data_IF_167583756255
#
_entry.id   IF_167583756255
#
_cell.length_a   1.000
_cell.length_b   1.000
_cell.length_c   1.000
_cell.angle_alpha   90.00
_cell.angle_beta   90.00
_cell.angle_gamma   90.00
#
_symmetry.space_group_name_H-M   'P 1'
#
loop_
_entity.id
_entity.type
_entity.pdbx_description
1 polymer ?
#
# COMPACT_ATOMS: atom_id res chain seq x y z
N UNK A 1 5.20 -15.49 9.03
CA UNK A 1 4.07 -15.18 8.39
C UNK A 1 4.20 -13.64 8.65
N UNK A 2 4.59 -13.09 7.77
CA UNK A 2 4.92 -11.56 8.03
C UNK A 2 3.73 -10.69 8.72
N UNK A 3 3.79 -10.29 9.64
CA UNK A 3 2.57 -9.49 10.01
C UNK A 3 3.83 -7.96 10.06
N UNK A 4 3.40 -7.06 9.10
CA UNK A 4 3.53 -5.41 8.78
C UNK A 4 2.66 -4.54 9.39
N UNK A 5 3.54 -3.98 10.08
CA UNK A 5 2.92 -2.70 10.03
C UNK A 5 2.80 -1.60 9.88
N UNK A 6 1.82 -1.11 9.32
CA UNK A 6 1.55 0.18 8.92
C UNK A 6 1.27 1.27 9.80
N UNK A 7 2.10 2.53 9.38
CA UNK A 7 2.27 3.53 10.33
C UNK A 7 2.53 5.07 9.86
N UNK A 8 2.18 6.21 9.93
CA UNK A 8 2.74 7.37 9.69
C UNK A 8 2.07 8.47 10.25
N UNK A 9 2.49 9.98 9.47
CA UNK A 9 1.75 10.73 9.80
C UNK A 9 1.91 11.51 11.51
N UNK A 10 2.91 11.28 12.01
CA UNK A 10 3.38 11.10 13.57
C UNK A 10 3.52 12.62 14.15
N UNK A 11 4.24 13.00 13.19
CA UNK A 11 4.23 14.91 13.46
C UNK A 11 4.79 15.24 14.93
N UNK A 12 5.60 14.38 15.61
CA UNK A 12 6.73 14.74 16.78
C UNK A 12 7.64 14.78 16.17
N UNK A 13 8.04 16.37 17.31
CA UNK A 13 7.07 16.96 18.20
C UNK A 13 6.40 17.96 17.52
N UNK A 14 6.19 18.51 16.56
CA UNK A 14 5.29 19.32 15.99
C UNK A 14 3.80 19.49 16.04
N UNK A 15 3.41 19.03 15.97
CA UNK A 15 2.02 18.86 16.00
C UNK A 15 1.33 17.68 17.30
N UNK A 16 2.01 16.79 17.83
CA UNK A 16 1.66 15.87 18.79
C UNK A 16 3.45 15.59 19.77
N UNK A 17 2.92 15.39 21.07
CA UNK A 17 4.24 15.17 21.88
C UNK A 17 4.76 13.55 21.85
N UNK A 18 3.63 12.87 21.73
CA UNK A 18 3.65 11.42 21.96
C UNK A 18 2.44 10.39 21.16
N UNK A 19 3.33 8.88 20.65
CA UNK A 19 1.83 7.95 20.46
C UNK A 19 1.16 8.27 21.57
N UNK A 20 -0.46 7.75 21.27
CA UNK A 20 -1.75 7.07 22.43
C UNK A 20 -0.98 5.94 23.36
N UNK A 21 -1.08 6.16 24.25
CA UNK A 21 -0.65 5.00 25.45
C UNK A 21 -1.04 3.66 25.27
N UNK A 22 -2.30 3.42 24.37
CA UNK A 22 -2.72 2.50 23.97
C UNK A 22 -2.31 1.42 23.26
N UNK A 23 -1.96 2.43 21.71
CA UNK A 23 -1.05 2.23 21.01
C UNK A 23 -0.01 1.49 21.50
N UNK A 24 1.05 2.19 22.04
CA UNK A 24 1.98 1.76 22.57
C UNK A 24 1.97 0.61 23.31
N UNK A 25 1.16 0.39 23.78
CA UNK A 25 0.82 -1.17 24.60
C UNK A 25 0.90 -2.32 23.66
N UNK A 26 0.06 -1.91 22.20
CA UNK A 26 -0.04 -3.32 21.85
C UNK A 26 0.84 -3.13 20.31
N UNK A 27 2.00 -1.91 20.34
CA UNK A 27 3.23 -2.08 19.69
C UNK A 27 4.73 -2.54 20.01
N UNK A 28 4.22 -3.82 20.49
CA UNK A 28 4.93 -4.58 21.17
C UNK A 28 6.17 -5.47 20.69
N UNK A 29 7.60 -5.30 20.71
CA UNK A 29 8.78 -6.05 20.13
C UNK A 29 8.40 -7.37 19.92
N UNK A 30 8.83 -8.11 18.74
CA UNK A 30 9.26 -9.66 18.66
C UNK A 30 7.22 -10.22 18.37
N UNK A 31 6.44 -9.21 17.66
CA UNK A 31 5.10 -9.72 17.34
C UNK A 31 5.44 -9.28 16.27
N UNK A 32 5.91 -8.28 15.16
CA UNK A 32 6.10 -7.06 14.17
C UNK A 32 7.12 -7.70 13.45
N UNK A 33 6.97 -8.10 12.22
CA UNK A 33 8.04 -8.41 11.76
C UNK A 33 9.01 -7.49 10.61
N UNK A 34 7.78 -6.80 10.14
CA UNK A 34 8.02 -4.67 9.19
C UNK A 34 7.48 -3.99 9.48
N UNK A 35 7.85 -3.33 9.42
CA UNK A 35 7.05 -1.62 9.48
C UNK A 35 7.32 -0.84 7.85
N UNK A 36 6.34 -0.56 7.82
CA UNK A 36 6.03 0.49 6.49
C UNK A 36 5.55 2.00 6.86
N UNK A 37 6.88 2.86 7.45
CA UNK A 37 6.08 4.42 7.34
C UNK A 37 5.64 5.44 5.99
N UNK A 38 5.07 5.70 5.96
CA UNK A 38 4.25 6.80 5.32
C UNK A 38 4.90 7.94 5.53
N UNK A 39 6.07 8.75 6.20
CA UNK A 39 6.52 9.74 6.93
C UNK A 39 6.04 10.14 7.70
N UNK A 40 6.62 11.83 7.90
CA UNK A 40 6.55 12.69 9.16
C UNK A 40 6.02 12.01 10.20
N UNK A 41 7.87 11.41 10.30
CA UNK A 41 8.40 10.62 11.46
C UNK A 41 8.84 12.26 12.20
N UNK A 42 9.38 13.01 11.57
CA UNK A 42 10.18 14.27 11.74
C UNK A 42 11.44 14.20 12.96
N UNK A 43 11.55 13.70 13.61
CA UNK A 43 12.51 13.63 14.79
C UNK A 43 13.04 12.04 14.68
N UNK A 44 14.49 12.19 15.30
CA UNK A 44 14.91 10.80 15.54
C UNK A 44 14.77 9.65 16.75
N UNK A 45 14.37 10.54 17.75
CA UNK A 45 13.93 9.77 18.49
C UNK A 45 12.34 8.57 18.19
N UNK A 46 11.61 9.02 17.92
CA UNK A 46 10.39 8.73 16.91
C UNK A 46 10.75 7.46 16.12
N UNK A 47 11.94 7.94 15.35
CA UNK A 47 12.39 6.79 14.38
C UNK A 47 13.27 5.64 15.09
N UNK A 48 13.98 5.64 15.74
CA UNK A 48 14.76 5.24 17.08
C UNK A 48 13.63 3.87 17.73
N UNK A 49 13.14 4.55 18.30
CA UNK A 49 11.41 3.83 18.84
C UNK A 49 10.81 2.94 17.67
N UNK A 50 10.58 3.55 16.45
CA UNK A 50 10.23 2.55 15.15
C UNK A 50 11.09 1.61 15.33
N UNK A 51 12.28 1.40 14.91
CA UNK A 51 13.33 0.21 15.42
C UNK A 51 13.51 -0.48 16.43
N UNK A 52 12.72 0.28 17.63
CA UNK A 52 12.97 -0.86 19.02
C UNK A 52 11.78 -1.86 18.73
N UNK A 53 10.60 -1.74 18.25
CA UNK A 53 9.70 -2.40 17.83
C UNK A 53 9.98 -3.66 16.64
N UNK A 54 10.37 -3.44 15.43
CA UNK A 54 11.10 -4.04 14.92
C UNK A 54 12.55 -3.89 14.39
N UNK A 55 13.53 -4.62 13.96
CA UNK A 55 14.48 -4.21 12.82
C UNK A 55 14.30 -3.84 11.58
N UNK A 56 13.27 -3.91 10.91
CA UNK A 56 13.02 -4.13 9.58
C UNK A 56 12.04 -2.92 9.35
N UNK A 57 12.35 -2.07 9.13
CA UNK A 57 12.01 -0.49 8.88
C UNK A 57 12.47 0.08 7.72
N UNK A 58 10.88 0.22 7.00
CA UNK A 58 11.08 1.23 5.70
C UNK A 58 10.21 2.85 6.07
N UNK A 59 11.01 3.45 5.48
CA UNK A 59 10.52 5.01 5.97
C UNK A 59 10.91 5.78 4.27
N UNK A 60 9.66 6.30 3.90
CA UNK A 60 9.49 7.16 3.00
C UNK A 60 9.71 8.68 3.24
N UNK A 61 9.90 9.52 2.67
CA UNK A 61 10.01 11.45 3.24
C UNK A 61 8.32 11.74 3.10
N UNK A 62 8.47 12.15 4.45
CA UNK A 62 7.15 13.32 4.25
C UNK A 62 7.52 14.78 3.90
N UNK A 63 6.24 15.36 3.86
CA UNK A 63 6.40 16.83 3.68
C UNK A 63 7.31 17.74 4.76
N UNK A 64 7.49 16.90 6.13
CA UNK A 64 8.18 17.22 7.32
C UNK A 64 9.20 16.79 7.62
N UNK A 65 8.99 15.85 6.90
CA UNK A 65 10.82 15.10 7.43
C UNK A 65 11.66 15.76 6.88
N UNK A 66 13.12 15.80 7.94
CA UNK A 66 14.33 16.81 7.31
C UNK A 66 15.51 15.89 7.24
N UNK A 67 14.93 14.52 7.15
CA UNK A 67 15.91 13.58 7.22
C UNK A 67 16.39 13.11 5.18
N UNK A 68 17.36 13.51 5.11
CA UNK A 68 17.68 13.53 3.56
C UNK A 68 17.86 11.84 3.07
N UNK A 69 18.11 10.72 4.18
CA UNK A 69 18.10 9.64 3.75
C UNK A 69 16.86 9.07 3.58
N UNK A 70 15.38 9.54 3.86
CA UNK A 70 14.41 8.63 3.65
C UNK A 70 14.28 9.25 1.99
N UNK A 71 13.93 8.24 1.37
CA UNK A 71 13.66 7.97 -0.32
C UNK A 71 12.52 8.34 -0.23
N UNK A 72 11.77 9.00 -1.70
CA UNK A 72 10.34 9.92 -1.49
C UNK A 72 9.33 8.26 -1.92
N UNK A 73 9.84 7.09 -2.28
CA UNK A 73 8.78 6.05 -2.32
C UNK A 73 9.70 5.13 -2.40
N UNK A 74 8.91 3.68 -2.33
CA UNK A 74 9.68 2.81 -1.58
C UNK A 74 8.78 1.50 -2.28
N UNK A 75 9.43 0.72 -3.16
CA UNK A 75 8.57 -0.94 -3.07
C UNK A 75 9.58 -2.14 -2.44
N UNK A 76 8.26 -2.55 -1.80
CA UNK A 76 8.59 -3.80 -0.77
C UNK A 76 7.78 -5.22 -1.62
N UNK A 77 8.51 -6.37 -1.74
CA UNK A 77 7.97 -7.35 -2.36
C UNK A 77 7.46 -8.25 -1.64
N UNK A 78 6.63 -8.79 -1.36
CA UNK A 78 5.96 -9.83 -0.54
C UNK A 78 5.19 -10.34 -1.51
N UNK A 79 6.06 -11.51 -2.30
CA UNK A 79 5.83 -12.60 -3.47
C UNK A 79 4.19 -13.05 -3.24
N UNK A 80 3.59 -13.10 -4.00
CA UNK A 80 3.03 -12.66 -5.19
C UNK A 80 2.85 -11.31 -4.74
N UNK A 81 2.69 -10.72 -4.10
CA UNK A 81 2.18 -9.01 -3.95
C UNK A 81 3.53 -8.10 -4.01
N UNK A 82 3.27 -7.14 -4.79
CA UNK A 82 4.07 -5.89 -5.04
C UNK A 82 3.49 -4.55 -4.02
N UNK A 83 4.02 -4.13 -2.94
CA UNK A 83 3.38 -3.23 -2.21
C UNK A 83 4.77 -1.54 -2.59
N UNK A 84 3.59 -0.77 -3.05
CA UNK A 84 4.57 0.61 -2.99
C UNK A 84 3.97 1.44 -1.77
N UNK A 85 4.98 2.62 -1.27
CA UNK A 85 4.61 2.60 -0.20
C UNK A 85 4.80 4.43 -0.55
N UNK A 86 4.42 5.67 -0.56
CA UNK A 86 4.57 6.99 -0.43
C UNK A 86 4.11 7.95 0.38
N UNK A 87 4.37 9.01 0.65
CA UNK A 87 3.70 9.87 1.37
C UNK A 87 2.37 10.38 1.05
N UNK A 88 2.24 10.71 0.05
CA UNK A 88 0.92 11.03 -0.49
C UNK A 88 0.46 12.66 -1.09
N UNK A 89 1.29 13.12 -0.20
CA UNK A 89 1.39 14.67 -0.57
C UNK A 89 2.61 14.72 -2.12
N UNK A 90 2.67 13.67 -2.68
CA UNK A 90 3.00 13.83 -4.01
C UNK A 90 1.90 13.73 -5.04
N UNK A 91 0.55 13.28 -4.63
CA UNK A 91 -0.32 12.83 -5.37
C UNK A 91 -1.45 14.23 -5.36
N UNK A 92 -1.67 14.58 -6.37
CA UNK A 92 -2.66 15.80 -6.74
C UNK A 92 -3.46 15.22 -7.46
N UNK A 93 -5.23 15.41 -7.64
CA UNK A 93 -5.73 15.93 -6.11
C UNK A 93 -5.16 14.58 -5.15
N UNK A 94 -5.01 15.55 -3.77
CA UNK A 94 -5.02 14.98 -2.70
C UNK A 94 -5.86 14.01 -2.22
N UNK A 95 -5.46 12.58 -2.07
CA UNK A 95 -6.33 11.71 -2.04
C UNK A 95 -7.35 11.01 -3.11
N UNK A 96 -7.20 11.33 -3.96
CA UNK A 96 -7.79 11.43 -5.21
C UNK A 96 -7.21 9.97 -5.55
N UNK A 97 -8.57 8.62 -5.85
CA UNK A 97 -7.89 7.63 -5.79
C UNK A 97 -7.50 7.27 -7.28
N UNK A 98 -7.91 8.09 -8.47
CA UNK A 98 -7.79 8.01 -10.08
C UNK A 98 -5.79 8.31 -9.87
N UNK A 99 -5.54 9.48 -9.37
CA UNK A 99 -3.89 10.24 -9.14
C UNK A 99 -3.51 8.56 -8.23
N UNK A 100 -4.19 8.44 -7.05
CA UNK A 100 -3.32 7.09 -6.64
C UNK A 100 -2.83 5.95 -7.29
N UNK A 101 -4.39 5.87 -8.26
CA UNK A 101 -4.08 4.95 -9.92
C UNK A 101 -2.80 4.70 -10.13
N UNK A 102 -2.75 6.14 -10.86
CA UNK A 102 -1.80 6.78 -11.95
C UNK A 102 -0.23 6.30 -11.53
N UNK A 103 -0.15 6.73 -9.72
CA UNK A 103 1.03 6.30 -9.08
C UNK A 103 1.29 4.82 -8.94
N UNK A 104 0.63 3.89 -8.30
CA UNK A 104 0.21 2.61 -8.46
C UNK A 104 0.97 2.02 -9.98
N UNK A 105 0.33 2.57 -11.14
CA UNK A 105 0.76 1.88 -12.63
C UNK A 105 2.28 2.16 -12.54
N UNK A 106 2.61 3.42 -12.07
CA UNK A 106 3.78 3.92 -12.60
C UNK A 106 4.86 3.08 -11.79
N UNK A 107 4.52 2.52 -10.31
CA UNK A 107 5.59 1.92 -9.76
C UNK A 107 5.10 0.22 -9.99
N UNK A 108 4.01 -0.26 -10.79
CA UNK A 108 3.98 -1.30 -11.09
C UNK A 108 3.65 -2.29 -9.69
N UNK A 109 2.66 -1.48 -8.71
CA UNK A 109 2.38 -2.20 -7.53
C UNK A 109 1.08 -2.84 -7.71
N UNK A 110 0.75 -4.12 -6.68
CA UNK A 110 -0.48 -4.45 -6.47
C UNK A 110 -1.11 -3.71 -5.25
N UNK A 111 -0.36 -3.21 -3.92
CA UNK A 111 -0.76 -2.74 -3.50
C UNK A 111 -0.13 -0.92 -3.26
N UNK A 112 -0.98 -0.02 -3.11
CA UNK A 112 -0.54 1.23 -2.76
C UNK A 112 -0.80 1.92 -1.15
N UNK A 113 0.78 2.19 -0.81
CA UNK A 113 0.19 2.72 0.86
C UNK A 113 0.51 4.37 0.46
N UNK A 114 -0.17 4.75 0.69
CA UNK A 114 -0.30 6.56 1.16
C UNK A 114 -0.87 6.98 2.43
N UNK A 115 -0.22 8.35 3.20
CA UNK A 115 -0.64 8.95 4.15
C UNK A 115 -0.97 10.65 3.90
N UNK A 116 -0.55 11.70 4.28
CA UNK A 116 -0.60 12.80 4.49
C UNK A 116 -2.62 13.20 4.74
N UNK A 117 -3.25 12.88 4.32
CA UNK A 117 -4.76 12.90 4.13
C UNK A 117 -5.09 12.87 5.86
N UNK A 118 -4.03 12.20 6.94
CA UNK A 118 -4.51 11.65 8.38
C UNK A 118 -5.94 11.39 8.23
N UNK A 119 -6.54 10.41 7.20
CA UNK A 119 -7.89 9.84 7.09
C UNK A 119 -7.52 8.25 6.15
N UNK A 120 -8.20 7.44 7.14
CA UNK A 120 -7.89 5.99 6.89
C UNK A 120 -8.92 5.87 5.96
N UNK A 121 -8.49 5.08 4.87
CA UNK A 121 -8.72 4.60 3.89
C UNK A 121 -8.23 2.71 3.32
N UNK A 122 -8.82 2.11 3.12
CA UNK A 122 -8.39 0.47 3.01
C UNK A 122 -9.37 0.06 2.00
N UNK A 123 -9.40 0.03 0.87
CA UNK A 123 -10.33 -0.27 -0.36
C UNK A 123 -9.24 -0.90 -1.50
N UNK A 124 -10.58 -1.22 -1.79
CA UNK A 124 -9.89 -1.96 -3.44
C UNK A 124 -10.33 -1.32 -4.39
N UNK A 125 -9.42 -0.78 -5.54
CA UNK A 125 -9.64 0.35 -6.86
C UNK A 125 -10.52 -0.71 -7.64
N UNK A 126 -10.79 0.19 -8.82
CA UNK A 126 -11.60 -0.08 -9.74
C UNK A 126 -10.39 -1.03 -11.07
N UNK A 127 -9.62 -0.81 -10.32
CA UNK A 127 -8.26 -1.25 -10.88
C UNK A 127 -7.86 -2.58 -10.93
N UNK A 128 -8.16 -3.42 -9.88
CA UNK A 128 -7.75 -4.31 -9.01
C UNK A 128 -6.68 -4.55 -8.18
N UNK A 129 -6.92 -3.17 -7.61
CA UNK A 129 -5.51 -2.93 -6.88
C UNK A 129 -5.49 -2.52 -5.55
N UNK A 130 -4.81 -2.63 -4.28
CA UNK A 130 -5.89 -2.22 -2.81
C UNK A 130 -5.15 -0.96 -2.72
N UNK A 131 -5.96 0.05 -1.84
CA UNK A 131 -5.22 1.50 -1.38
C UNK A 131 -5.58 1.48 0.25
N UNK A 132 -4.30 1.88 0.70
CA UNK A 132 -4.38 2.07 2.30
C UNK A 132 -3.34 3.04 2.45
N UNK A 133 -4.42 3.85 3.22
CA UNK A 133 -4.23 4.78 3.96
C UNK A 133 -4.36 4.38 5.24
N UNK A 134 -3.40 4.26 6.44
CA UNK A 134 -3.02 3.96 7.68
C UNK A 134 -3.56 5.34 8.69
N UNK A 135 -3.70 6.38 8.01
CA UNK A 135 -4.60 7.62 8.66
C UNK A 135 -2.90 7.98 9.61
N UNK A 136 -3.18 8.93 10.79
CA UNK A 136 -2.20 9.67 10.94
C UNK A 136 -2.01 8.42 12.71
N UNK A 137 -1.10 7.92 12.84
CA UNK A 137 -0.85 7.40 14.26
C UNK A 137 -1.15 8.07 15.36
N UNK A 138 -0.92 9.43 15.28
CA UNK A 138 -0.49 10.32 16.51
C UNK A 138 -2.56 11.15 16.81
N UNK A 139 -2.89 10.99 15.99
CA UNK A 139 -4.13 11.62 15.16
C UNK A 139 -3.73 13.76 15.31
N UNK A 140 -2.85 13.50 14.80
CA UNK A 140 -2.03 15.05 14.26
C UNK A 140 -3.02 15.41 13.65
N UNK A 141 -3.24 16.66 13.90
CA UNK A 141 -4.00 17.79 12.94
C UNK A 141 -3.55 18.26 11.36
N UNK A 142 -4.54 17.80 10.45
CA UNK A 142 -4.19 18.45 8.68
C UNK A 142 -5.71 19.42 8.50
N UNK A 143 -4.71 20.35 7.69
CA UNK A 143 -5.76 21.27 7.33
C UNK A 143 -6.69 21.10 5.54
N UNK A 144 -6.62 19.12 5.59
CA UNK A 144 -7.69 18.46 4.64
C UNK A 144 -8.51 18.68 4.89
N UNK A 145 -8.29 17.89 6.39
CA UNK A 145 -10.13 17.34 6.69
C UNK A 145 -10.24 18.50 7.81
N UNK A 146 -11.96 18.66 7.73
CA UNK A 146 -12.75 19.26 8.86
C UNK A 146 -13.10 18.76 10.20
N UNK A 147 -12.81 17.34 10.64
CA UNK A 147 -12.49 16.63 11.30
C UNK A 147 -11.30 16.24 12.20
N UNK A 148 -11.48 16.23 13.46
CA UNK A 148 -10.48 16.12 13.97
C UNK A 148 -9.67 14.78 14.23
N UNK A 149 -8.77 14.17 13.43
CA UNK A 149 -7.65 12.83 12.98
C UNK A 149 -8.10 12.24 14.28
N UNK A 150 -8.86 11.06 13.84
CA UNK A 150 -8.71 9.85 14.62
C UNK A 150 -7.61 9.21 14.87
N UNK A 151 -6.54 9.24 15.88
CA UNK A 151 -5.34 8.50 15.93
C UNK A 151 -5.92 6.86 15.25
N UNK A 152 -4.83 6.63 14.29
CA UNK A 152 -5.26 5.25 13.95
C UNK A 152 -3.45 5.20 13.06
N UNK A 153 -3.57 3.46 13.02
CA UNK A 153 -2.42 2.43 12.41
C UNK A 153 -3.19 1.04 12.20
N UNK A 154 -2.42 1.19 10.74
CA UNK A 154 -2.44 -1.13 10.09
C UNK A 154 -1.82 -1.96 10.48
N UNK A 155 -2.25 -3.13 10.30
CA UNK A 155 -1.60 -4.31 10.56
C UNK A 155 -1.93 -4.92 9.46
N UNK A 156 -1.00 -5.24 8.48
CA UNK A 156 -1.56 -6.30 7.37
C UNK A 156 -0.82 -7.33 7.88
N UNK A 157 -1.54 -8.79 7.26
CA UNK A 157 -1.23 -9.98 7.26
C UNK A 157 -1.32 -10.46 5.56
N UNK A 158 -0.23 -10.80 5.21
CA UNK A 158 0.14 -11.18 3.47
C UNK A 158 0.46 -12.86 3.63
N UNK A 159 -0.56 -13.20 3.46
CA UNK A 159 -0.62 -14.80 2.88
C UNK A 159 -1.00 -14.91 1.25
N UNK A 160 0.15 -14.97 0.73
CA UNK A 160 0.10 -15.33 -0.84
C UNK A 160 -0.32 -14.58 -1.40
N UNK A 161 -1.57 -14.35 -2.08
CA UNK A 161 -2.43 -13.44 -2.40
C UNK A 161 -3.13 -12.41 -1.98
N UNK A 162 -3.57 -12.41 -0.99
CA UNK A 162 -4.10 -12.77 0.20
C UNK A 162 -3.91 -11.24 1.07
N UNK A 163 -4.35 -10.27 1.49
CA UNK A 163 -3.62 -9.33 2.52
C UNK A 163 -5.20 -8.96 3.19
N UNK A 164 -4.79 -9.59 4.41
CA UNK A 164 -5.75 -9.33 5.58
C UNK A 164 -5.38 -7.83 6.12
N UNK A 165 -6.10 -6.91 6.03
CA UNK A 165 -5.78 -5.40 7.11
C UNK A 165 -6.27 -5.20 8.57
N UNK A 166 -5.96 -5.50 9.18
CA UNK A 166 -6.27 -4.42 10.60
C UNK A 166 -5.94 -3.02 10.75
N UNK A 167 -7.12 -2.30 10.64
CA UNK A 167 -6.97 -0.97 11.13
C UNK A 167 -7.39 -0.49 12.41
N UNK A 168 -6.79 -0.56 13.29
CA UNK A 168 -6.75 0.04 14.57
C UNK A 168 -7.27 1.88 14.76
N UNK A 169 -8.38 1.88 15.55
CA UNK A 169 -8.11 3.25 15.81
C UNK A 169 -8.64 3.46 17.51
N UNK A 170 -8.42 5.03 17.63
CA UNK A 170 -8.42 5.50 18.95
C UNK A 170 -9.51 5.90 19.09
N UNK A 171 -10.95 5.79 19.60
CA UNK A 171 -12.41 6.61 19.56
C UNK A 171 -12.46 6.44 21.25
N UNK A 172 -12.80 7.68 21.46
CA UNK A 172 -13.05 7.94 22.90
C UNK A 172 -12.38 7.23 24.16
N UNK A 173 -11.00 7.26 23.95
CA UNK A 173 -10.26 6.32 24.86
C UNK A 173 -10.19 4.73 24.28
N UNK A 174 -10.59 4.20 23.93
CA UNK A 174 -11.14 2.87 23.12
C UNK A 174 -10.38 1.79 21.95
N UNK A 175 -9.66 1.53 21.96
CA UNK A 175 -9.12 0.82 20.64
C UNK A 175 -10.25 -0.25 20.08
N UNK A 176 -11.02 0.43 18.68
CA UNK A 176 -11.62 -0.22 17.91
C UNK A 176 -10.56 -0.89 16.28
N UNK A 177 -10.97 -2.15 16.08
CA UNK A 177 -10.82 -2.62 15.07
C UNK A 177 -11.58 -3.05 14.04
N UNK A 178 -10.77 -2.48 12.80
CA UNK A 178 -11.84 -2.55 11.56
C UNK A 178 -11.24 -3.75 11.04
N UNK A 179 -11.62 -4.80 9.83
CA UNK A 179 -11.18 -6.13 9.41
C UNK A 179 -11.42 -5.60 8.15
N UNK A 180 -10.36 -5.30 7.01
CA UNK A 180 -10.82 -5.74 5.42
C UNK A 180 -9.93 -6.61 4.81
N UNK A 181 -10.06 -7.47 3.73
CA UNK A 181 -9.95 -8.69 2.79
C UNK A 181 -9.86 -8.14 2.00
N UNK A 182 -8.50 -8.46 1.10
CA UNK A 182 -8.58 -7.86 -0.22
C UNK A 182 -7.80 -9.19 -0.72
N UNK A 183 -7.66 -9.79 -2.05
CA UNK A 183 -6.69 -10.38 -2.78
C UNK A 183 -6.65 -10.43 -4.06
N UNK A 184 -5.47 -10.54 -4.52
CA UNK A 184 -4.77 -10.45 -5.70
C UNK A 184 -5.33 -11.04 -6.98
N UNK A 185 -6.04 -10.86 -7.49
CA UNK A 185 -6.71 -11.51 -8.51
C UNK A 185 -5.59 -12.19 -9.76
N UNK A 186 -5.75 -13.72 -10.00
CA UNK A 186 -4.47 -13.70 -11.22
C UNK A 186 -4.49 -13.41 -12.49
N UNK A 187 -3.49 -12.47 -12.76
CA UNK A 187 -3.31 -11.91 -14.33
C UNK A 187 -3.94 -12.84 -14.98
N UNK A 188 -4.79 -12.59 -16.12
CA UNK A 188 -4.94 -13.98 -17.22
C UNK A 188 -4.00 -13.72 -17.83
N UNK A 189 -3.84 -14.87 -17.64
CA UNK A 189 -2.42 -15.30 -19.43
C UNK A 189 -2.90 -14.89 -20.27
N UNK A 190 -2.23 -14.31 -21.50
CA UNK A 190 -2.13 -14.03 -22.63
C UNK A 190 -2.64 -14.92 -23.43
N UNK A 191 -3.36 -15.28 -23.96
CA UNK A 191 -4.20 -16.59 -24.83
C UNK A 191 -3.11 -16.54 -26.02
N UNK A 192 -2.12 -17.23 -26.35
CA UNK A 192 -1.61 -17.02 -27.29
C UNK A 192 -3.13 -17.09 -28.55
N UNK A 193 -2.72 -15.61 -29.28
CA UNK A 193 -3.58 -14.84 -30.52
C UNK A 193 -3.27 -16.06 -31.80
N UNK A 194 -4.59 -17.32 -31.88
CA UNK A 194 -4.46 -17.86 -33.16
C UNK A 194 -4.12 -17.06 -34.57
N UNK A 195 -3.19 -17.14 -34.86
CA UNK A 195 -2.71 -16.41 -36.21
C UNK A 195 -3.78 -16.54 -37.05
N UNK A 196 -3.66 -16.56 -37.80
CA UNK A 196 -4.70 -16.15 -39.38
C UNK A 196 -4.07 -17.53 -40.00
N UNK A 197 -5.02 -18.49 -40.38
CA UNK A 197 -4.55 -20.39 -40.87
C UNK A 197 -4.37 -20.05 -41.88
N UNK A 198 -2.74 -20.54 -41.80
CA UNK A 198 -2.03 -21.05 -43.28
C UNK A 198 -3.36 -21.65 -44.31
N UNK A 199 -3.19 -21.22 -45.36
CA UNK A 199 -4.31 -22.08 -46.26
C UNK A 199 -3.56 -23.32 -46.45
N UNK A 200 -4.55 -24.66 -46.65
CA UNK A 200 -4.58 -25.72 -46.58
C UNK A 200 -4.38 -26.03 -48.73
N UNK A 201 -3.12 -26.77 -48.68
CA UNK A 201 -2.95 -26.67 -50.39
C UNK A 201 -4.22 -27.58 -50.67
N UNK A 202 -5.13 -27.18 -51.70
CA UNK A 202 -6.10 -27.78 -52.67
C UNK A 202 -5.39 -28.83 -53.51
N UNK A 203 -6.05 -30.20 -53.35
CA UNK A 203 -5.58 -31.48 -53.96
C UNK A 203 -5.79 -30.61 -55.56
N UNK A 204 -5.09 -31.20 -56.29
CA UNK A 204 -5.27 -31.18 -57.52
C UNK A 204 -5.24 -32.39 -58.37
N UNK A 205 -6.88 -32.97 -58.76
CA UNK A 205 -7.74 -33.84 -59.28
C UNK A 205 -6.49 -34.64 -60.24
N UNK A 206 -6.18 -34.98 -60.65
CA UNK A 206 -5.27 -35.67 -61.74
C UNK A 206 -6.56 -36.12 -62.31
N UNK A 207 -7.40 -35.88 -63.37
CA UNK A 207 -8.79 -36.36 -64.07
C UNK A 207 -8.44 -36.47 -65.77
N UNK A 208 -7.90 -37.24 -66.80
CA UNK A 208 -7.42 -37.24 -67.59
C UNK A 208 -8.68 -37.17 -68.59
N UNK A 209 -7.97 -37.24 -70.07
CA UNK A 209 -9.06 -37.41 -71.33
C UNK A 209 -8.48 -36.51 -72.72
N UNK A 210 -7.66 -37.97 -73.14
CA UNK A 210 -7.55 -37.45 -74.37
C UNK A 210 -7.73 -36.53 -75.86
N UNK A 211 -6.59 -36.48 -76.59
CA UNK A 211 -7.24 -36.42 -77.65
C UNK A 211 -5.70 -36.37 -78.75
N UNK A 212 -5.45 -37.41 -79.94
CA UNK A 212 -4.48 -37.06 -80.54
C UNK A 212 -3.57 -38.23 -81.24
#
# INVERSE_FOLDING_TARGET
MPLVLVIGDLHIPHRIHDLPVKFKKLLVPGKIQQILCTGNVCDRETYEYLRTISPDVHVVAGDYDDNPAFPASITVNHQPIRIGVIHGHQSIPVGDLSSLSSIARQMDVDVLISGHTHAVQATGGADGRFYLNPGSATGAWTGLTKDEPTPSFALMDIQGPVVVTYVYHLQNGEVRVDKVEWRKEARPTPQPTSGPGSPQPSAASIGGGVWG
#
